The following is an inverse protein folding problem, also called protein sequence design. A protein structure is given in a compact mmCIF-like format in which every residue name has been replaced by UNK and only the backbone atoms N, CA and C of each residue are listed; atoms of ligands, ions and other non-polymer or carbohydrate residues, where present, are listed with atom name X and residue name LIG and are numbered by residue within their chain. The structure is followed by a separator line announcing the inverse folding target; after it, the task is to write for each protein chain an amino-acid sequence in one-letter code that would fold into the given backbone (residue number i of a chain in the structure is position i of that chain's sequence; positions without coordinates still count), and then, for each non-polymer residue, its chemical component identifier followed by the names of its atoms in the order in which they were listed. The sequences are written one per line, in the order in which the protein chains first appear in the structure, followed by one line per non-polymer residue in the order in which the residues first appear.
data_IF_631579765009
#
_entry.id   IF_631579765009
#
_cell.length_a   1.000
_cell.length_b   1.000
_cell.length_c   1.000
_cell.angle_alpha   90.00
_cell.angle_beta   90.00
_cell.angle_gamma   90.00
#
_symmetry.space_group_name_H-M   'P 1'
#
loop_
_entity.id
_entity.type
_entity.pdbx_description
1 polymer ?
#
# COMPACT_ATOMS: atom_id res chain seq x y z
N UNK A 1 -8.83 -12.30 -18.38
CA UNK A 1 -9.19 -11.41 -19.20
C UNK A 1 -10.42 -11.21 -19.51
N UNK A 2 -11.62 -10.93 -18.27
CA UNK A 2 -13.03 -10.36 -19.21
C UNK A 2 -13.49 -9.42 -18.41
N UNK A 3 -12.65 -8.52 -17.73
CA UNK A 3 -13.25 -7.86 -16.73
C UNK A 3 -13.05 -6.31 -17.65
N UNK A 4 -12.36 -6.52 -18.49
CA UNK A 4 -11.63 -5.25 -18.94
C UNK A 4 -12.11 -4.78 -20.09
N UNK A 5 -13.08 -5.63 -21.06
CA UNK A 5 -13.42 -5.04 -22.35
C UNK A 5 -14.76 -3.93 -22.94
N UNK A 6 -15.32 -3.80 -21.55
CA UNK A 6 -16.79 -2.82 -21.07
C UNK A 6 -16.20 -1.62 -20.47
N UNK A 7 -15.95 -1.00 -20.65
CA UNK A 7 -15.83 0.62 -19.90
C UNK A 7 -15.18 1.09 -21.34
N UNK A 8 -16.40 2.15 -22.06
CA UNK A 8 -15.71 3.08 -23.12
C UNK A 8 -15.37 4.74 -22.03
N UNK A 9 -14.80 4.85 -22.57
CA UNK A 9 -13.92 6.15 -22.95
C UNK A 9 -14.47 7.29 -21.83
N UNK A 10 -14.51 6.78 -20.43
CA UNK A 10 -14.99 7.65 -19.10
C UNK A 10 -14.08 7.63 -18.25
N UNK A 11 -13.03 8.71 -17.43
CA UNK A 11 -11.60 8.27 -16.78
C UNK A 11 -12.03 7.36 -15.54
N UNK A 12 -12.30 6.39 -15.37
CA UNK A 12 -12.73 5.25 -14.54
C UNK A 12 -11.21 5.57 -13.04
N UNK A 13 -11.44 6.06 -12.38
CA UNK A 13 -10.17 5.99 -11.57
C UNK A 13 -10.89 4.51 -10.73
N UNK A 14 -9.93 3.15 -10.75
CA UNK A 14 -10.00 1.89 -10.41
C UNK A 14 -9.40 2.14 -8.97
N UNK A 15 -9.83 1.59 -8.25
CA UNK A 15 -9.63 1.40 -6.42
C UNK A 15 -9.83 0.37 -6.11
N UNK A 16 -8.24 -0.69 -5.67
CA UNK A 16 -8.14 -1.70 -5.29
C UNK A 16 -7.98 -1.66 -3.72
N UNK A 17 -8.81 -2.45 -3.17
CA UNK A 17 -8.61 -2.09 -1.67
C UNK A 17 -8.79 -3.78 -1.22
N UNK A 18 -7.46 -4.79 -0.41
CA UNK A 18 -7.77 -5.65 -0.34
C UNK A 18 -8.08 -6.54 1.39
N UNK A 19 -8.56 -5.80 1.44
CA UNK A 19 -9.67 -5.77 2.90
C UNK A 19 -10.72 -6.84 3.27
N UNK A 20 -10.66 -7.96 2.28
CA UNK A 20 -12.10 -8.71 2.35
C UNK A 20 -11.87 -10.13 2.60
N UNK A 21 -11.54 -10.29 3.41
CA UNK A 21 -10.99 -11.64 4.32
C UNK A 21 -11.52 -12.65 4.04
N UNK A 22 -13.25 -12.77 4.38
CA UNK A 22 -14.42 -13.47 5.08
C UNK A 22 -14.22 -14.69 4.16
N UNK A 23 -13.74 -14.48 2.91
CA UNK A 23 -13.89 -16.18 1.65
C UNK A 23 -12.39 -15.88 1.02
N UNK A 24 -11.19 -15.56 1.87
CA UNK A 24 -9.76 -15.51 0.82
C UNK A 24 -9.34 -16.92 1.65
N UNK A 25 -9.48 -17.84 0.80
CA UNK A 25 -8.77 -19.13 0.82
C UNK A 25 -7.14 -18.76 0.71
N UNK A 26 -6.52 -19.13 2.01
CA UNK A 26 -5.20 -18.66 2.18
C UNK A 26 -4.40 -20.68 1.80
N UNK A 27 -3.71 -20.53 0.55
CA UNK A 27 -2.89 -21.70 0.44
C UNK A 27 -2.19 -21.43 1.93
N UNK A 28 -1.47 -23.22 2.00
CA UNK A 28 -0.77 -23.36 2.71
C UNK A 28 0.75 -22.19 3.06
N UNK A 29 0.95 -22.04 1.70
CA UNK A 29 2.40 -20.89 1.68
C UNK A 29 1.42 -19.73 1.98
N UNK A 30 0.71 -19.28 1.68
CA UNK A 30 0.31 -17.73 2.27
C UNK A 30 0.45 -17.63 3.61
N UNK A 31 -0.16 -18.80 4.67
CA UNK A 31 0.30 -19.00 6.24
C UNK A 31 1.34 -19.04 6.34
N UNK A 32 2.50 -19.59 6.09
CA UNK A 32 4.10 -19.27 6.68
C UNK A 32 4.37 -17.84 6.38
N UNK A 33 4.13 -17.88 5.10
CA UNK A 33 4.89 -16.01 4.69
C UNK A 33 3.92 -15.50 5.71
N UNK A 34 2.92 -14.92 5.74
CA UNK A 34 2.12 -14.13 6.92
C UNK A 34 2.81 -14.54 8.10
N UNK A 35 3.27 -15.44 8.86
CA UNK A 35 3.78 -16.06 9.94
C UNK A 35 4.86 -15.42 9.78
N UNK A 36 5.64 -15.66 8.50
CA UNK A 36 7.25 -15.24 9.16
C UNK A 36 7.11 -13.91 8.52
N UNK A 37 6.42 -12.99 7.67
CA UNK A 37 6.26 -11.62 7.97
C UNK A 37 6.22 -11.06 9.26
N UNK A 38 5.12 -11.59 9.83
CA UNK A 38 4.90 -11.03 11.23
C UNK A 38 6.05 -10.94 12.52
N UNK A 39 6.59 -12.61 12.40
CA UNK A 39 8.13 -12.14 13.39
C UNK A 39 8.90 -11.74 13.01
N UNK A 40 9.19 -11.59 11.34
CA UNK A 40 10.58 -10.81 10.83
C UNK A 40 10.02 -9.00 11.05
N UNK A 41 8.77 -8.91 11.01
CA UNK A 41 8.00 -7.30 11.58
C UNK A 41 8.53 -6.98 13.08
N UNK A 42 8.62 -7.93 13.49
CA UNK A 42 8.27 -7.89 14.84
C UNK A 42 7.28 -7.82 15.44
N UNK A 43 5.43 -8.15 14.69
CA UNK A 43 4.33 -7.82 15.10
C UNK A 43 4.48 -8.60 16.63
N UNK A 44 4.76 -9.79 16.88
CA UNK A 44 4.59 -10.57 18.18
C UNK A 44 4.76 -9.83 19.60
N UNK A 45 5.29 -8.57 19.38
CA UNK A 45 5.54 -7.80 20.61
C UNK A 45 4.58 -6.50 20.41
N UNK A 46 3.83 -6.90 19.53
CA UNK A 46 2.15 -5.80 19.32
C UNK A 46 1.24 -6.18 20.28
N UNK A 47 0.94 -5.38 21.31
CA UNK A 47 -0.62 -6.17 22.01
C UNK A 47 -0.45 -7.38 22.77
N UNK A 48 0.69 -7.40 23.23
CA UNK A 48 1.33 -8.31 24.25
C UNK A 48 0.60 -7.99 26.13
N UNK A 49 0.40 -9.02 26.39
CA UNK A 49 -0.82 -9.28 27.62
C UNK A 49 0.10 -8.83 28.67
N UNK A 50 -0.36 -7.57 29.69
CA UNK A 50 0.10 -6.75 30.45
C UNK A 50 1.05 -5.88 29.84
N UNK A 51 1.31 -5.38 28.28
CA UNK A 51 1.96 -4.29 28.17
C UNK A 51 1.21 -3.25 28.41
N UNK A 52 2.03 -2.01 28.40
CA UNK A 52 1.48 -0.63 28.49
C UNK A 52 0.98 -0.44 27.01
N UNK A 53 0.20 1.00 26.98
CA UNK A 53 -0.23 1.36 25.94
C UNK A 53 1.13 1.81 25.24
N UNK A 54 1.92 2.39 25.85
CA UNK A 54 2.94 3.45 25.81
C UNK A 54 4.70 2.29 25.08
N UNK A 55 4.52 0.98 25.91
CA UNK A 55 4.88 -0.18 25.42
C UNK A 55 4.19 -0.65 24.02
N UNK A 56 3.03 -0.86 23.92
CA UNK A 56 2.61 -1.30 22.36
C UNK A 56 2.72 -0.04 21.76
N UNK A 57 2.68 0.93 21.95
CA UNK A 57 3.03 2.42 20.80
C UNK A 57 4.59 2.07 20.37
N UNK A 58 5.75 2.01 21.00
CA UNK A 58 7.11 1.59 20.88
C UNK A 58 7.17 0.60 20.22
N UNK A 59 6.77 -0.56 20.27
CA UNK A 59 6.36 -1.80 19.85
C UNK A 59 5.99 -1.39 18.31
N UNK A 60 5.17 -1.08 18.05
CA UNK A 60 4.18 -1.07 17.05
C UNK A 60 5.59 -0.28 15.98
N UNK A 61 6.12 1.26 16.63
CA UNK A 61 6.84 2.08 15.73
C UNK A 61 7.74 1.31 15.68
N UNK A 62 8.66 0.31 16.13
CA UNK A 62 9.35 -0.71 15.65
C UNK A 62 8.69 -1.46 14.43
N UNK A 63 7.51 -1.88 14.52
CA UNK A 63 7.05 -2.57 13.42
C UNK A 63 7.46 -2.17 12.39
N UNK A 64 6.79 -1.07 12.16
CA UNK A 64 6.33 0.35 11.11
C UNK A 64 7.69 0.15 10.37
N UNK A 65 8.87 0.70 11.08
CA UNK A 65 10.45 0.97 11.04
C UNK A 65 10.98 -0.24 10.21
N UNK A 66 10.74 -1.34 10.73
CA UNK A 66 11.41 -2.72 10.19
C UNK A 66 10.47 -3.14 8.50
N UNK A 67 9.45 -2.81 8.80
CA UNK A 67 8.13 -3.16 7.68
C UNK A 67 8.88 -2.04 6.13
N UNK A 68 9.27 -1.11 7.16
CA UNK A 68 9.43 0.07 5.73
C UNK A 68 11.44 0.00 5.29
N UNK A 69 11.86 -0.71 6.33
CA UNK A 69 13.30 -1.46 6.09
C UNK A 69 13.51 -2.24 4.82
N UNK A 70 12.11 -3.15 5.31
CA UNK A 70 12.40 -4.28 4.09
C UNK A 70 11.61 -4.05 3.13
N UNK A 71 10.99 -2.93 2.82
CA UNK A 71 9.67 -3.04 1.75
C UNK A 71 10.81 -1.78 0.31
N UNK A 72 11.69 -1.38 0.87
CA UNK A 72 12.50 0.12 0.61
C UNK A 72 13.02 -0.52 -0.70
N UNK A 73 14.50 -1.82 -0.16
CA UNK A 73 14.92 -2.67 -1.53
C UNK A 73 13.92 -3.21 -2.55
N UNK A 74 12.42 -3.53 -2.04
CA UNK A 74 11.84 -4.70 -3.13
C UNK A 74 11.54 -3.60 -3.59
N UNK A 75 11.00 -2.25 -3.41
CA UNK A 75 10.14 -1.43 -4.59
C UNK A 75 11.51 -1.10 -5.21
N UNK A 76 12.62 -0.49 -4.60
CA UNK A 76 13.34 -0.01 -5.79
C UNK A 76 13.75 -0.94 -6.99
N UNK A 77 13.44 -2.09 -6.48
CA UNK A 77 13.92 -3.24 -7.50
C UNK A 77 12.95 -3.47 -8.27
N UNK A 78 11.47 -3.21 -8.13
CA UNK A 78 10.19 -3.30 -8.59
C UNK A 78 10.02 -1.93 -9.57
N UNK A 79 10.38 -0.85 -9.16
CA UNK A 79 10.45 0.30 -10.01
C UNK A 79 11.67 0.18 -11.08
N UNK A 80 12.54 -0.17 -10.92
CA UNK A 80 13.89 -0.54 -11.85
C UNK A 80 13.58 -1.67 -13.23
N UNK A 81 12.83 -2.93 -12.59
CA UNK A 81 12.71 -3.56 -13.18
C UNK A 81 11.13 -2.85 -14.33
N UNK A 82 10.39 -2.46 -13.82
CA UNK A 82 8.99 -1.81 -14.75
C UNK A 82 9.21 -0.85 -15.51
N UNK A 83 10.58 -0.12 -15.31
CA UNK A 83 10.85 1.18 -15.78
C UNK A 83 9.99 2.35 -15.22
N UNK A 84 9.63 2.21 -14.18
CA UNK A 84 8.91 3.75 -13.72
C UNK A 84 9.61 5.18 -13.34
N UNK A 85 9.42 5.87 -13.95
CA UNK A 85 9.12 7.13 -13.40
C UNK A 85 8.33 7.36 -12.20
N UNK A 86 9.37 7.97 -10.90
CA UNK A 86 8.40 8.03 -9.84
C UNK A 86 8.64 9.50 -9.56
N UNK A 87 7.28 10.86 -9.37
CA UNK A 87 7.21 11.71 -8.55
C UNK A 87 6.55 11.92 -7.84
N UNK A 88 7.10 12.28 -6.59
CA UNK A 88 6.13 12.76 -5.48
C UNK A 88 5.16 14.28 -5.38
N UNK A 89 4.24 13.84 -5.21
CA UNK A 89 3.04 14.96 -4.74
C UNK A 89 2.65 15.50 -3.51
N UNK A 90 3.09 16.02 -2.71
CA UNK A 90 1.87 16.06 -0.87
C UNK A 90 0.29 17.39 -1.66
N UNK A 91 0.38 16.58 -0.95
CA UNK A 91 -1.99 17.00 -1.09
C UNK A 91 -1.71 17.43 0.06
N UNK A 92 -1.99 18.61 0.20
CA UNK A 92 -2.91 19.13 1.87
C UNK A 92 -4.38 19.25 2.04
N UNK A 93 -4.41 18.18 2.97
CA UNK A 93 -6.37 18.32 3.62
C UNK A 93 -6.42 18.84 3.94
N UNK A 94 -7.62 19.74 3.49
CA UNK A 94 -8.91 20.19 4.29
C UNK A 94 -9.16 20.41 6.12
N UNK A 95 -9.60 21.27 6.24
CA UNK A 95 -9.41 21.15 7.66
C UNK A 95 -10.68 20.44 8.34
N UNK A 96 -11.64 19.81 7.64
CA UNK A 96 -12.64 19.02 7.33
C UNK A 96 -12.44 17.59 7.44
N UNK A 97 -11.07 17.34 7.02
CA UNK A 97 -10.52 15.88 6.93
C UNK A 97 -9.50 15.30 8.35
N UNK A 98 -9.64 16.56 9.13
CA UNK A 98 -8.95 16.41 10.21
C UNK A 98 -7.20 16.70 9.75
N UNK A 99 -7.17 17.05 9.28
CA UNK A 99 -5.83 18.11 8.83
C UNK A 99 -4.54 17.63 8.34
N UNK A 100 -3.66 18.05 7.79
CA UNK A 100 -2.26 18.15 7.14
C UNK A 100 -1.67 17.11 5.89
N UNK A 101 -0.79 17.38 5.37
CA UNK A 101 -0.37 16.49 4.19
C UNK A 101 -0.89 15.06 4.24
N UNK A 102 -0.79 14.70 2.66
CA UNK A 102 -0.68 13.51 1.98
C UNK A 102 0.36 13.32 1.33
N UNK A 103 1.01 12.40 0.87
CA UNK A 103 2.18 12.00 -0.12
C UNK A 103 1.42 11.39 -0.65
N UNK A 104 1.79 11.28 -1.89
CA UNK A 104 1.15 10.69 -3.13
C UNK A 104 2.36 10.27 -4.39
N UNK A 105 2.41 8.81 -4.18
CA UNK A 105 3.76 8.69 -5.21
C UNK A 105 3.13 8.64 -6.88
N UNK A 106 3.69 9.38 -8.00
CA UNK A 106 2.81 9.46 -9.34
C UNK A 106 3.94 8.18 -9.60
N UNK A 107 3.65 6.87 -10.38
CA UNK A 107 4.43 5.91 -11.57
C UNK A 107 3.85 6.34 -12.73
N UNK A 108 4.96 7.13 -13.43
CA UNK A 108 4.88 6.79 -14.95
C UNK A 108 5.84 6.01 -15.60
N UNK A 109 5.18 5.18 -16.59
CA UNK A 109 6.03 4.70 -17.34
C UNK A 109 7.02 5.30 -17.93
N UNK A 110 7.98 5.08 -17.83
CA UNK A 110 9.69 5.32 -19.03
C UNK A 110 9.41 5.98 -20.75
N UNK A 111 7.96 5.44 -20.89
CA UNK A 111 7.57 5.93 -22.22
C UNK A 111 6.44 6.78 -22.04
N UNK A 112 6.23 7.49 -21.07
CA UNK A 112 5.15 8.39 -20.93
C UNK A 112 5.67 10.07 -21.57
N UNK A 113 5.23 10.32 -22.58
CA UNK A 113 5.08 11.93 -22.48
C UNK A 113 4.31 12.56 -21.83
N UNK A 114 4.23 14.08 -21.62
CA UNK A 114 3.77 14.71 -20.80
C UNK A 114 2.06 14.90 -21.64
N UNK A 115 1.77 14.71 -22.87
CA UNK A 115 0.87 15.17 -23.82
C UNK A 115 0.14 13.13 -23.28
N UNK A 116 0.71 12.86 -23.44
CA UNK A 116 0.38 11.31 -23.95
C UNK A 116 0.05 10.85 -21.77
N UNK A 117 0.85 11.06 -20.59
CA UNK A 117 0.13 11.06 -19.53
C UNK A 117 -1.44 11.77 -18.97
N UNK A 118 -1.16 13.12 -19.67
CA UNK A 118 -2.59 13.65 -19.47
C UNK A 118 -3.92 12.84 -20.16
N UNK A 119 -3.15 11.73 -20.57
CA UNK A 119 -4.76 10.99 -21.25
C UNK A 119 -4.67 9.50 -20.81
N UNK A 120 -3.30 9.70 -19.69
CA UNK A 120 -3.77 7.91 -19.19
C UNK A 120 -4.69 7.33 -18.20
N UNK A 121 -4.75 6.98 -18.07
CA UNK A 121 -5.93 6.11 -16.81
C UNK A 121 -5.17 5.84 -15.68
N UNK A 122 -5.63 6.98 -14.99
CA UNK A 122 -4.78 6.86 -12.97
C UNK A 122 -5.40 5.68 -12.64
N UNK A 123 -4.63 4.59 -11.87
CA UNK A 123 -4.80 3.66 -11.20
C UNK A 123 -4.42 4.11 -9.35
N UNK A 124 -5.78 4.20 -8.35
CA UNK A 124 -5.08 4.37 -7.54
C UNK A 124 -4.92 2.99 -6.71
N UNK A 125 -3.45 3.18 -5.62
CA UNK A 125 -3.31 2.31 -4.82
C UNK A 125 -3.06 2.08 -3.43
N UNK A 126 -4.17 2.35 -2.59
CA UNK A 126 -3.30 2.00 -1.09
C UNK A 126 -2.87 0.73 -0.48
N UNK A 127 -1.69 0.69 0.43
CA UNK A 127 -1.29 -0.73 0.31
C UNK A 127 -1.87 -1.22 1.22
N UNK A 128 -1.66 -2.48 1.68
CA UNK A 128 -2.27 -3.46 2.69
C UNK A 128 -1.56 -2.96 3.75
N UNK A 129 -1.89 -4.00 4.85
CA UNK A 129 -1.46 -3.67 6.14
C UNK A 129 -1.96 -3.92 7.29
N UNK A 130 -3.76 -4.16 6.83
CA UNK A 130 -4.68 -4.00 8.24
C UNK A 130 -4.66 -2.66 8.54
N UNK A 131 -4.36 -1.57 7.86
CA UNK A 131 -4.11 -0.19 8.14
C UNK A 131 -3.34 0.24 9.27
N UNK A 132 -2.91 -0.85 9.65
CA UNK A 132 -1.93 -0.29 10.91
C UNK A 132 -0.24 -0.24 10.27
N UNK A 133 -0.21 -0.98 10.07
CA UNK A 133 1.65 -1.03 9.16
C UNK A 133 1.51 -0.82 7.09
N UNK A 134 2.95 -0.56 6.59
CA UNK A 134 2.92 -0.23 5.61
C UNK A 134 3.12 1.01 4.92
N UNK A 135 3.68 1.08 3.74
CA UNK A 135 3.87 2.84 3.49
C UNK A 135 3.61 2.73 2.07
N UNK A 136 3.42 3.64 1.21
CA UNK A 136 3.15 4.02 -0.19
C UNK A 136 4.47 3.27 -1.05
N UNK A 137 5.77 3.14 -0.66
CA UNK A 137 6.40 2.43 -1.07
C UNK A 137 7.03 0.84 -1.33
N UNK A 138 5.45 0.39 -1.06
CA UNK A 138 5.51 -1.06 -0.81
C UNK A 138 5.83 -1.74 -2.02
N UNK A 139 7.03 -2.41 -2.50
CA UNK A 139 7.04 -3.58 -3.65
C UNK A 139 6.05 -4.65 -3.95
N UNK A 140 5.33 -4.73 -3.05
CA UNK A 140 4.60 -5.78 -3.70
C UNK A 140 3.53 -5.25 -4.46
N UNK A 141 3.31 -3.91 -4.36
CA UNK A 141 2.01 -2.99 -5.43
C UNK A 141 2.75 -2.58 -6.57
N UNK A 142 4.05 -2.38 -6.74
CA UNK A 142 4.60 -2.18 -7.71
C UNK A 142 4.73 -3.25 -8.85
N UNK A 143 4.97 -4.11 -7.81
CA UNK A 143 5.33 -6.11 -8.75
C UNK A 143 3.86 -6.08 -9.60
N UNK A 144 2.80 -5.95 -8.47
CA UNK A 144 1.39 -6.20 -8.93
C UNK A 144 1.07 -5.26 -10.99
N UNK A 145 1.67 -4.36 -10.57
CA UNK A 145 1.42 -3.01 -11.27
C UNK A 145 2.32 -3.80 -12.58
N UNK A 146 4.03 -4.32 -12.25
CA UNK A 146 4.23 -4.55 -13.98
C UNK A 146 3.97 -5.85 -14.05
N UNK A 147 3.36 -6.28 -13.82
CA UNK A 147 2.24 -7.62 -14.26
C UNK A 147 1.26 -7.06 -14.98
N UNK A 148 0.48 -6.44 -14.36
CA UNK A 148 -0.53 -5.87 -15.45
C UNK A 148 0.09 -4.96 -16.41
N UNK A 149 0.92 -4.03 -16.25
CA UNK A 149 1.87 -3.49 -17.76
C UNK A 149 1.94 -4.67 -18.56
N UNK A 150 2.90 -5.71 -18.31
CA UNK A 150 3.26 -6.78 -19.23
C UNK A 150 2.14 -7.32 -19.91
N UNK A 151 0.75 -7.61 -19.35
CA UNK A 151 -0.20 -8.06 -19.65
C UNK A 151 -1.68 -7.51 -19.74
N UNK A 152 -1.36 -6.16 -20.37
CA UNK A 152 -2.24 -4.79 -21.20
C UNK A 152 -1.75 -4.31 -22.24
N UNK A 153 -3.02 -4.45 -22.91
CA UNK A 153 -2.30 -3.22 -24.28
C UNK A 153 -2.83 -2.12 -23.94
N UNK A 154 -3.06 -1.71 -22.59
CA UNK A 154 -3.52 -0.04 -22.57
C UNK A 154 -2.44 0.41 -21.60
N UNK A 155 -1.93 2.16 -21.77
CA UNK A 155 -1.34 2.78 -21.19
C UNK A 155 -1.93 3.51 -19.63
N UNK A 156 -1.45 2.72 -18.83
CA UNK A 156 -1.63 3.45 -17.83
C UNK A 156 -0.56 4.41 -16.60
N UNK A 157 -1.03 4.80 -15.66
CA UNK A 157 -0.23 5.23 -14.46
C UNK A 157 -0.83 5.08 -13.50
N UNK A 158 -0.16 5.05 -12.08
CA UNK A 158 -0.62 4.63 -10.73
C UNK A 158 -0.08 5.55 -9.74
N UNK A 159 -0.80 5.34 -8.74
CA UNK A 159 -0.56 6.68 -7.55
C UNK A 159 -0.77 5.59 -6.34
N UNK A 160 0.64 5.67 -5.63
CA UNK A 160 0.68 4.88 -4.31
C UNK A 160 0.03 5.76 -3.24
N UNK A 161 -0.69 5.59 -2.13
CA UNK A 161 -1.13 6.63 -1.39
C UNK A 161 -0.41 6.56 0.08
N UNK A 162 0.62 7.09 0.30
CA UNK A 162 0.61 7.28 1.82
C UNK A 162 -0.01 7.91 3.11
N UNK A 163 -0.87 6.78 3.26
CA UNK A 163 -2.23 7.21 4.35
C UNK A 163 -1.69 7.40 5.79
N UNK A 164 -2.64 7.96 6.17
CA UNK A 164 -2.37 7.64 8.09
C UNK A 164 -2.42 6.25 8.99
N UNK A 165 -1.55 5.63 9.43
CA UNK A 165 -1.74 4.61 10.22
C UNK A 165 -2.21 5.11 11.33
N UNK A 166 -3.24 4.47 11.68
CA UNK A 166 -3.94 5.21 13.25
C UNK A 166 -3.23 4.46 14.37
N UNK A 167 -3.27 5.45 15.93
CA UNK A 167 -3.03 5.29 16.69
C UNK A 167 -3.47 3.51 16.97
N UNK A 168 -2.56 2.38 17.84
CA UNK A 168 -3.28 1.26 18.01
C UNK A 168 -4.42 1.60 19.01
N UNK A 169 -5.88 0.83 19.43
CA UNK A 169 -6.69 1.69 19.91
C UNK A 169 -6.44 1.16 21.85
N UNK A 170 -6.31 2.23 22.45
CA UNK A 170 -6.47 2.22 24.15
C UNK A 170 -7.20 1.01 24.45
N UNK A 171 -6.13 0.59 25.42
CA UNK A 171 -6.50 -0.94 26.24
C UNK A 171 -8.44 -0.93 26.65
N UNK A 172 -8.85 -2.24 26.90
CA UNK A 172 -9.98 -1.88 26.99
C UNK A 172 -10.56 -1.44 28.33
N UNK A 173 -11.34 -0.81 28.86
CA UNK A 173 -11.68 -0.35 30.18
C UNK A 173 -11.52 -1.80 31.43
N UNK A 174 -10.79 -1.50 32.39
CA UNK A 174 -10.90 -2.88 33.38
C UNK A 174 -12.15 -3.21 33.93
N UNK A 175 -12.40 -4.81 33.45
CA UNK A 175 -13.62 -5.20 33.69
C UNK A 175 -14.59 -5.22 32.55
N UNK A 176 -14.01 -5.36 31.16
CA UNK A 176 -14.48 -6.06 30.17
C UNK A 176 -14.26 -7.65 30.21
#
# INVERSE_FOLDING_TARGET
GRAIDKMGARSSSLCFSSCCHRHAYMTIGDKFMNLAIGWLSGLDAVGQAGASFEENMQALGACRANISKANEPMYQKAIQKGGWKVDTKTIMRGASSGGGSLDILIHTPAGGTAANVGAMTLVLWAHGGGMTVGNAREGYGVGLFNDVAAGASGSFCFASVEYRLPPPAPPPPPGG
#
